data_IF_566267399141
#
_entry.id   IF_566267399141
#
_cell.length_a   1.000
_cell.length_b   1.000
_cell.length_c   1.000
_cell.angle_alpha   90.00
_cell.angle_beta   90.00
_cell.angle_gamma   90.00
#
_symmetry.space_group_name_H-M   'P 1'
#
loop_
_entity.id
_entity.type
_entity.pdbx_description
1 polymer ?
#
# COMPACT_ATOMS: atom_id res chain seq x y z
N UNK A 1 -2.65 0.90 14.15
CA UNK A 1 -2.99 -0.44 13.42
C UNK A 1 -3.85 -0.79 13.73
N UNK A 2 -3.44 -2.17 14.79
CA UNK A 2 -4.28 -2.69 15.60
C UNK A 2 -5.19 -2.71 16.11
N UNK A 3 -5.29 -2.26 17.01
CA UNK A 3 -6.53 -2.09 18.00
C UNK A 3 -7.95 -0.94 17.70
N UNK A 4 -7.11 -0.38 16.67
CA UNK A 4 -8.29 1.08 15.69
C UNK A 4 -8.85 -0.01 14.97
N UNK A 5 -8.21 -0.56 14.17
CA UNK A 5 -8.64 -1.72 12.92
C UNK A 5 -9.41 -2.51 13.48
N UNK A 6 -9.52 -3.33 14.75
CA UNK A 6 -10.08 -4.02 15.48
C UNK A 6 -11.66 -3.54 15.82
N UNK A 7 -11.51 -2.02 16.38
CA UNK A 7 -12.93 -1.40 16.78
C UNK A 7 -13.75 -0.80 15.03
N UNK A 8 -12.77 -0.76 14.12
CA UNK A 8 -13.26 -0.67 12.71
C UNK A 8 -14.34 -1.55 12.92
N UNK A 9 -13.70 -3.06 12.79
CA UNK A 9 -14.35 -4.22 12.17
C UNK A 9 -15.27 -4.31 12.98
N UNK A 10 -15.23 -4.67 14.27
CA UNK A 10 -16.57 -4.48 15.16
C UNK A 10 -17.62 -3.36 14.70
N UNK A 11 -17.39 -2.37 14.66
CA UNK A 11 -18.00 -0.97 14.03
C UNK A 11 -19.02 -1.98 12.96
N UNK A 12 -18.07 -1.87 11.35
CA UNK A 12 -18.86 -2.44 10.82
C UNK A 12 -19.56 -3.93 11.23
N UNK A 13 -19.65 -4.75 11.59
CA UNK A 13 -19.91 -5.90 11.88
C UNK A 13 -21.63 -5.80 12.98
N UNK A 14 -21.28 -4.62 13.70
CA UNK A 14 -22.37 -4.49 14.35
C UNK A 14 -23.72 -3.28 13.52
N UNK A 15 -22.98 -2.68 12.81
CA UNK A 15 -23.96 -1.95 12.19
C UNK A 15 -24.22 -2.51 10.80
N UNK A 16 -23.94 -3.86 10.30
CA UNK A 16 -24.21 -4.16 9.08
C UNK A 16 -23.64 -3.54 7.52
N UNK A 17 -22.50 -3.17 7.84
CA UNK A 17 -21.76 -2.61 6.60
C UNK A 17 -21.79 -3.32 5.32
N UNK A 18 -22.27 -3.21 4.20
CA UNK A 18 -22.21 -3.99 3.32
C UNK A 18 -20.55 -4.15 2.38
N UNK A 19 -20.04 -3.30 3.27
CA UNK A 19 -18.68 -3.29 2.16
C UNK A 19 -17.68 -2.37 2.80
N UNK A 20 -16.58 -2.92 3.50
CA UNK A 20 -15.23 -2.44 4.14
C UNK A 20 -13.96 -2.23 3.21
N UNK A 21 -13.68 -1.66 2.91
CA UNK A 21 -12.58 -1.04 1.97
C UNK A 21 -11.23 -0.35 3.17
N UNK A 22 -10.47 -1.11 2.68
CA UNK A 22 -9.77 -0.29 3.77
C UNK A 22 -7.83 -0.19 3.27
N UNK A 23 -7.47 0.37 3.57
CA UNK A 23 -5.65 0.51 3.56
C UNK A 23 -4.85 -0.11 4.23
N UNK A 24 -4.38 -1.10 3.19
CA UNK A 24 -2.89 -1.70 3.18
C UNK A 24 -2.17 -0.85 2.87
N UNK A 25 -0.91 -1.88 2.37
CA UNK A 25 0.48 -1.73 2.16
C UNK A 25 1.25 -2.25 1.50
N UNK A 26 1.76 -2.07 0.09
CA UNK A 26 3.10 -2.68 -0.62
C UNK A 26 4.53 -2.86 0.21
N UNK A 27 4.14 -1.73 1.86
CA UNK A 27 5.71 -2.70 2.67
C UNK A 27 5.43 -3.78 3.17
N UNK A 28 3.66 -4.95 2.91
CA UNK A 28 3.46 -5.94 3.14
C UNK A 28 4.49 -7.26 2.40
N UNK A 29 4.79 -6.73 1.22
CA UNK A 29 5.72 -7.52 0.51
C UNK A 29 6.99 -7.90 0.84
N UNK A 30 7.54 -7.13 2.10
CA UNK A 30 8.57 -7.20 2.89
C UNK A 30 10.13 -8.06 1.99
N UNK A 31 10.70 -9.18 2.45
CA UNK A 31 11.48 -9.52 1.77
C UNK A 31 11.72 -10.24 0.28
N UNK A 32 9.99 -10.00 -0.06
CA UNK A 32 10.26 -10.69 -1.59
C UNK A 32 10.75 -9.55 -2.59
N UNK A 33 11.44 -10.93 -3.63
CA UNK A 33 12.67 -10.34 -4.37
C UNK A 33 11.87 -10.49 -5.79
N UNK A 34 10.94 -10.91 -6.30
CA UNK A 34 10.28 -11.26 -7.13
C UNK A 34 9.09 -9.75 -7.90
N UNK A 35 9.41 -9.89 -9.09
CA UNK A 35 9.01 -8.36 -9.70
C UNK A 35 8.34 -8.63 -10.71
N UNK A 36 6.63 -7.87 -11.47
CA UNK A 36 6.24 -7.40 -10.26
C UNK A 36 5.78 -7.77 -8.97
N UNK A 37 5.93 -7.37 -8.00
CA UNK A 37 4.81 -8.11 -7.26
C UNK A 37 3.41 -8.30 -7.24
N UNK A 38 3.13 -9.29 -6.71
CA UNK A 38 1.98 -9.99 -7.15
C UNK A 38 0.78 -10.35 -5.79
N UNK A 39 -0.45 -9.61 -5.83
CA UNK A 39 -1.15 -9.96 -4.87
C UNK A 39 -1.27 -11.59 -4.22
N UNK A 40 -1.16 -12.58 -5.08
CA UNK A 40 -1.05 -14.02 -5.22
C UNK A 40 0.29 -14.73 -4.78
N UNK A 41 1.20 -13.80 -4.10
CA UNK A 41 2.53 -14.02 -3.24
C UNK A 41 2.50 -13.99 -2.35
N UNK A 42 2.93 -15.02 -1.53
CA UNK A 42 3.02 -14.76 0.11
C UNK A 42 3.86 -13.96 0.82
N UNK A 43 3.05 -12.96 1.48
CA UNK A 43 3.89 -11.64 2.01
C UNK A 43 3.99 -12.04 3.88
N UNK A 44 4.49 -13.22 4.50
CA UNK A 44 4.79 -13.52 5.65
C UNK A 44 5.89 -13.00 6.19
N UNK A 45 6.76 -12.34 5.40
CA UNK A 45 7.99 -11.67 6.00
C UNK A 45 8.23 -10.43 5.96
N UNK A 46 7.95 -9.28 6.65
CA UNK A 46 7.61 -8.24 6.80
C UNK A 46 9.14 -7.82 6.98
N UNK A 47 9.96 -6.35 7.00
CA UNK A 47 10.47 -6.04 7.15
C UNK A 47 10.79 -4.22 8.25
N UNK A 48 9.64 -4.68 8.24
CA UNK A 48 8.67 -3.47 9.79
C UNK A 48 8.07 -3.87 10.11
N UNK A 49 8.19 -2.70 11.56
CA UNK A 49 6.94 -3.46 12.36
C UNK A 49 5.11 -2.81 11.45
N UNK A 50 5.50 -1.56 10.92
CA UNK A 50 4.37 -0.93 9.91
C UNK A 50 3.93 -1.85 9.08
N UNK A 51 4.61 -2.57 8.59
CA UNK A 51 4.26 -3.76 7.09
C UNK A 51 3.58 -5.21 8.29
N UNK A 52 4.48 -5.40 9.72
CA UNK A 52 3.82 -6.74 9.73
C UNK A 52 2.34 -6.11 10.93
N UNK A 53 1.76 -4.70 11.24
CA UNK A 53 0.68 -4.11 11.34
C UNK A 53 -0.10 -4.44 10.44
N UNK A 54 -0.03 -3.60 9.01
CA UNK A 54 -0.84 -3.93 7.79
C UNK A 54 -0.92 -5.23 7.23
N UNK A 55 -0.17 -6.03 7.38
CA UNK A 55 -0.48 -7.35 7.28
C UNK A 55 -1.40 -7.99 8.27
N UNK A 56 -1.04 -7.50 9.83
CA UNK A 56 -2.20 -7.99 10.74
C UNK A 56 -3.62 -7.58 10.14
N UNK A 57 -3.73 -6.47 9.80
CA UNK A 57 -5.07 -5.61 9.55
C UNK A 57 -5.48 -6.61 8.20
N UNK A 58 -4.81 -7.21 7.20
CA UNK A 58 -5.35 -7.61 6.19
C UNK A 58 -5.77 -9.31 6.97
N UNK A 59 -5.32 -10.19 7.48
CA UNK A 59 -5.74 -11.40 8.09
C UNK A 59 -6.95 -11.26 8.86
N UNK A 60 -6.77 -9.79 9.74
CA UNK A 60 -8.36 -9.56 10.82
C UNK A 60 -9.29 -9.41 9.56
N UNK A 61 -9.28 -8.64 8.69
CA UNK A 61 -10.21 -8.16 7.80
C UNK A 61 -10.84 -9.89 7.28
N UNK A 62 -9.75 -10.66 7.37
CA UNK A 62 -10.12 -11.70 5.98
C UNK A 62 -10.89 -12.48 7.23
N UNK A 63 -10.65 -12.88 8.37
CA UNK A 63 -11.15 -13.59 9.43
C UNK A 63 -12.70 -13.03 9.93
N UNK A 64 -12.96 -11.86 9.96
CA UNK A 64 -14.29 -10.95 9.76
C UNK A 64 -15.14 -11.38 9.00
N UNK A 65 -14.49 -11.61 7.58
CA UNK A 65 -14.93 -11.88 5.88
C UNK A 65 -15.93 -13.19 6.34
N UNK A 66 -14.78 -14.24 6.78
CA UNK A 66 -14.89 -15.56 7.54
C UNK A 66 -16.00 -15.69 8.31
N UNK A 67 -16.01 -14.89 9.06
CA UNK A 67 -16.82 -15.38 10.49
C UNK A 67 -18.31 -14.56 10.09
N UNK A 68 -18.84 -13.73 9.85
CA UNK A 68 -19.59 -12.39 10.00
C UNK A 68 -19.95 -12.51 8.01
N UNK A 69 -19.53 -12.59 7.48
CA UNK A 69 -19.34 -12.63 5.70
C UNK A 69 -20.02 -10.93 5.51
N UNK A 70 -18.74 -10.34 6.48
CA UNK A 70 -18.55 -9.28 6.00
C UNK A 70 -17.68 -8.96 4.94
N UNK A 71 -18.14 -8.57 3.43
CA UNK A 71 -17.07 -7.88 2.64
C UNK A 71 -15.99 -7.21 2.66
N UNK A 72 -15.36 -7.39 2.58
CA UNK A 72 -13.46 -6.50 2.84
C UNK A 72 -12.83 -6.62 2.12
N UNK A 73 -12.22 -5.29 1.57
CA UNK A 73 -11.29 -5.43 0.36
C UNK A 73 -9.96 -4.51 0.79
N UNK A 74 -8.76 -5.31 0.88
CA UNK A 74 -7.84 -4.43 0.76
C UNK A 74 -6.63 -3.96 -0.04
N UNK A 75 -6.27 -2.34 0.25
CA UNK A 75 -5.63 -1.95 -0.79
C UNK A 75 -4.24 -2.08 -0.42
N UNK A 76 -3.41 -2.21 -1.18
CA UNK A 76 -1.77 -2.35 -0.96
C UNK A 76 -1.94 -0.96 -1.67
N UNK A 77 -1.53 0.19 -1.30
CA UNK A 77 -0.63 1.15 -2.00
C UNK A 77 0.72 1.54 -2.26
N UNK A 78 1.31 1.74 -3.17
CA UNK A 78 2.16 1.99 -3.49
C UNK A 78 2.57 3.08 -3.08
N UNK A 79 3.89 3.85 -3.42
CA UNK A 79 4.19 5.53 -3.24
C UNK A 79 2.81 6.12 -3.95
N UNK A 80 1.95 7.11 -2.95
CA UNK A 80 1.13 7.94 -3.43
C UNK A 80 1.68 9.35 -3.13
N UNK A 81 1.81 10.11 -4.12
CA UNK A 81 2.28 11.70 -4.43
C UNK A 81 1.02 12.00 -4.62
N UNK A 82 1.36 13.76 -4.51
CA UNK A 82 0.17 14.90 -4.93
C UNK A 82 -0.43 15.97 -4.02
N UNK A 83 -0.97 16.54 -4.16
CA UNK A 83 -1.16 17.58 -3.02
C UNK A 83 -1.94 16.94 -1.73
N UNK A 84 -1.14 17.94 -0.44
CA UNK A 84 -1.75 17.12 0.45
C UNK A 84 -0.85 16.07 1.49
N UNK A 85 0.10 15.80 0.23
CA UNK A 85 0.87 14.57 0.62
C UNK A 85 2.18 15.43 2.29
N UNK A 86 2.08 14.13 2.74
CA UNK A 86 2.84 13.66 4.14
C UNK A 86 4.31 14.69 4.23
N UNK A 87 4.68 15.27 5.00
CA UNK A 87 5.28 16.39 4.79
C UNK A 87 7.22 15.81 5.61
N UNK A 88 6.92 14.32 6.04
CA UNK A 88 7.98 13.34 6.34
C UNK A 88 8.13 12.23 5.61
N UNK A 89 7.81 12.74 4.14
CA UNK A 89 8.16 11.89 3.15
C UNK A 89 9.04 12.61 2.07
N UNK A 90 9.60 11.89 1.55
CA UNK A 90 11.05 12.27 0.92
C UNK A 90 10.66 13.03 -0.03
N UNK A 91 9.91 13.55 -0.96
CA UNK A 91 9.84 14.78 -1.12
C UNK A 91 9.96 16.01 -0.94
N UNK A 92 8.93 16.07 0.39
CA UNK A 92 9.03 17.28 1.17
C UNK A 92 10.62 17.43 1.66
N UNK A 93 11.38 16.30 2.37
CA UNK A 93 12.58 16.11 3.08
C UNK A 93 13.46 16.77 1.86
N UNK A 94 13.80 15.87 0.95
CA UNK A 94 14.45 16.67 -0.13
C UNK A 94 14.18 18.11 -0.80
N UNK A 95 13.36 18.37 -0.91
CA UNK A 95 13.13 19.77 -1.54
C UNK A 95 13.30 20.75 -0.44
N UNK A 96 12.65 20.27 0.61
CA UNK A 96 13.55 21.51 1.99
C UNK A 96 14.61 21.65 2.08
N UNK A 97 15.21 20.38 1.98
CA UNK A 97 16.65 20.47 2.14
C UNK A 97 18.00 21.28 0.85
N UNK A 98 17.36 21.09 -0.54
CA UNK A 98 17.68 21.40 -1.89
C UNK A 98 17.22 23.47 -1.33
N UNK A 99 16.19 23.37 -1.14
CA UNK A 99 16.17 24.72 -0.99
C UNK A 99 16.86 25.48 0.37
N UNK A 100 17.28 24.76 1.11
CA UNK A 100 18.10 25.29 2.34
C UNK A 100 19.55 25.19 2.12
N UNK A 101 20.25 24.58 0.71
CA UNK A 101 21.34 24.07 0.44
C UNK A 101 21.73 23.23 1.68
N UNK A 102 21.33 22.68 2.31
CA UNK A 102 21.03 21.43 3.21
C UNK A 102 21.69 19.70 1.80
N UNK A 103 22.31 18.96 2.46
CA UNK A 103 22.82 17.55 2.23
C UNK A 103 21.27 17.02 2.32
N UNK A 104 21.00 16.08 1.30
CA UNK A 104 19.92 15.14 1.16
C UNK A 104 20.92 13.24 1.65
N UNK A 105 19.89 12.85 2.16
CA UNK A 105 20.51 11.40 2.63
C UNK A 105 20.26 10.58 1.22
N UNK A 106 21.27 10.06 0.43
CA UNK A 106 21.11 9.10 -0.73
C UNK A 106 21.50 7.59 -0.12
N UNK A 107 20.83 7.10 0.57
CA UNK A 107 21.06 5.36 1.23
C UNK A 107 21.59 4.53 -0.29
N UNK A 108 22.02 3.59 -0.05
CA UNK A 108 22.81 2.78 -0.96
C UNK A 108 23.09 3.13 -2.10
N UNK A 109 24.34 4.25 -2.14
CA UNK A 109 24.42 4.86 -3.32
C UNK A 109 23.15 5.16 -4.35
N UNK A 110 21.99 5.82 -3.71
CA UNK A 110 21.05 5.93 -4.90
C UNK A 110 20.45 4.35 -5.61
N UNK A 111 20.33 3.50 -5.18
CA UNK A 111 20.04 1.72 -6.15
C UNK A 111 18.71 2.03 -5.08
N UNK A 112 18.08 1.87 -5.34
CA UNK A 112 16.34 2.28 -4.63
C UNK A 112 15.42 2.85 -5.88
N UNK A 113 14.12 1.95 -6.39
CA UNK A 113 13.43 1.86 -7.38
C UNK A 113 12.20 2.45 -6.54
N UNK A 114 11.34 3.03 -6.80
CA UNK A 114 9.36 3.63 -6.35
C UNK A 114 9.30 3.64 -7.29
N UNK A 115 7.44 2.48 -6.96
CA UNK A 115 6.59 2.55 -8.06
C UNK A 115 5.95 4.20 -7.54
N UNK A 116 5.88 5.39 -8.50
CA UNK A 116 5.22 6.98 -7.83
C UNK A 116 4.03 6.78 -8.23
N UNK A 117 2.82 6.96 -7.58
CA UNK A 117 1.48 6.77 -8.07
C UNK A 117 0.42 8.00 -7.44
N UNK A 118 0.06 9.01 -8.40
CA UNK A 118 -0.89 10.15 -8.59
C UNK A 118 -1.84 10.15 -7.48
N UNK A 119 -1.79 11.06 -6.71
CA UNK A 119 -3.24 10.56 -5.81
C UNK A 119 -4.65 10.70 -6.29
N UNK A 120 -4.97 11.32 -7.21
CA UNK A 120 -6.09 11.21 -8.53
C UNK A 120 -6.52 9.76 -8.79
N UNK A 121 -5.24 8.79 -9.16
CA UNK A 121 -5.40 7.51 -9.74
C UNK A 121 -5.26 6.72 -8.42
N UNK A 122 -5.10 6.73 -7.25
CA UNK A 122 -5.72 6.23 -6.01
C UNK A 122 -6.66 6.34 -5.72
N UNK A 123 -7.34 7.55 -5.97
CA UNK A 123 -9.21 7.82 -5.14
C UNK A 123 -9.68 7.34 -6.16
N UNK A 124 -9.49 7.61 -7.70
CA UNK A 124 -10.12 6.47 -8.74
C UNK A 124 -10.28 4.98 -8.31
N UNK A 125 -9.35 4.37 -8.24
CA UNK A 125 -8.95 3.18 -8.00
C UNK A 125 -9.86 2.98 -6.99
N UNK A 126 -9.83 3.72 -5.55
CA UNK A 126 -10.45 3.39 -4.56
C UNK A 126 -12.13 3.62 -4.65
N UNK A 127 -12.61 4.53 -5.48
CA UNK A 127 -13.65 4.70 -5.70
C UNK A 127 -14.78 3.35 -6.79
N UNK A 128 -13.67 2.84 -7.58
CA UNK A 128 -13.92 2.12 -8.19
C UNK A 128 -14.00 0.29 -7.44
N UNK A 129 -13.51 0.27 -6.60
CA UNK A 129 -13.43 -0.52 -5.69
C UNK A 129 -14.78 -0.89 -4.66
N UNK A 130 -15.00 0.72 -4.33
CA UNK A 130 -16.15 0.50 -3.62
C UNK A 130 -17.30 -0.01 -3.85
N UNK A 131 -17.67 0.43 -4.91
CA UNK A 131 -18.46 0.07 -5.48
C UNK A 131 -19.31 -1.17 -6.49
N UNK A 132 -17.77 -2.26 -5.74
CA UNK A 132 -18.03 -3.47 -5.71
C UNK A 132 -17.07 -4.04 -4.91
N UNK A 133 -18.09 -4.68 -3.73
CA UNK A 133 -17.93 -5.58 -2.96
C UNK A 133 -17.48 -7.00 -3.25
N UNK A 134 -16.23 -7.36 -2.56
CA UNK A 134 -15.52 -8.31 -2.54
C UNK A 134 -16.70 -9.87 -2.78
N UNK A 135 -16.61 -10.37 -3.78
CA UNK A 135 -17.29 -11.98 -3.25
C UNK A 135 -16.44 -13.37 -2.80
N UNK A 136 -17.23 -14.44 -2.45
CA UNK A 136 -16.24 -15.44 -2.72
C UNK A 136 -15.69 -15.81 -4.10
N UNK A 137 -13.96 -16.17 -3.81
CA UNK A 137 -14.15 -17.30 -5.23
C UNK A 137 -13.69 -18.45 -4.68
N UNK A 138 -14.68 -19.48 -5.59
CA UNK A 138 -15.45 -20.82 -5.47
C UNK A 138 -14.26 -21.42 -5.76
N UNK A 139 -13.22 -20.97 -6.30
CA UNK A 139 -12.32 -21.83 -7.09
C UNK A 139 -11.21 -21.99 -6.43
N UNK A 140 -11.07 -21.15 -4.86
CA UNK A 140 -9.99 -21.01 -3.57
C UNK A 140 -9.74 -22.77 -3.07
N UNK A 141 -8.67 -22.77 -3.08
CA UNK A 141 -8.29 -24.03 -2.38
C UNK A 141 -7.63 -24.31 -0.88
N UNK A 142 -7.71 -24.77 -0.09
CA UNK A 142 -7.15 -25.29 0.82
C UNK A 142 -5.63 -25.41 0.75
N UNK A 143 -5.35 -26.68 -0.21
CA UNK A 143 -4.08 -27.46 -0.37
C UNK A 143 -3.21 -26.69 -1.44
N UNK A 144 -4.14 -25.25 -1.99
CA UNK A 144 -3.20 -24.67 -2.86
C UNK A 144 -3.58 -23.09 -2.21
N UNK A 145 -3.33 -22.67 -1.63
CA UNK A 145 -4.21 -21.38 -0.76
C UNK A 145 -3.47 -20.30 -1.76
N UNK A 146 -4.33 -19.49 -2.13
CA UNK A 146 -4.25 -18.38 -2.81
C UNK A 146 -4.04 -16.85 -1.58
N UNK A 147 -3.20 -16.36 -1.75
CA UNK A 147 -3.13 -15.09 -0.77
C UNK A 147 -4.03 -13.77 -0.93
N UNK A 148 -4.44 -13.98 -2.41
CA UNK A 148 -5.40 -12.58 -3.10
C UNK A 148 -6.59 -12.53 -2.78
N UNK A 149 -7.32 -13.73 -2.41
CA UNK A 149 -8.27 -13.93 -2.58
C UNK A 149 -8.51 -14.69 -1.03
N UNK A 150 -9.84 -15.47 -1.45
CA UNK A 150 -11.02 -16.89 -0.16
C UNK A 150 -11.76 -16.79 -0.67
N UNK A 151 -12.37 -18.13 0.03
CA UNK A 151 -13.46 -18.57 0.36
C UNK A 151 -14.09 -17.56 1.02
N UNK A 152 -14.47 -16.69 1.52
CA UNK A 152 -15.05 -15.74 2.67
C UNK A 152 -14.78 -14.51 1.28
N UNK A 153 -15.69 -13.59 1.41
CA UNK A 153 -15.97 -12.33 0.55
C UNK A 153 -14.69 -10.96 0.79
N UNK A 154 -13.39 -11.87 1.01
CA UNK A 154 -12.30 -11.08 1.51
C UNK A 154 -11.47 -11.16 -0.20
N UNK A 155 -10.56 -9.65 -0.79
CA UNK A 155 -9.70 -9.67 -1.78
C UNK A 155 -8.78 -8.65 -1.12
N UNK A 156 -7.91 -8.90 -1.55
CA UNK A 156 -6.60 -7.48 -1.90
C UNK A 156 -6.39 -7.16 -3.25
N UNK A 157 -5.89 -6.39 -3.31
CA UNK A 157 -5.12 -5.03 -4.92
C UNK A 157 -4.88 -4.59 -4.70
N UNK A 158 -3.33 -4.49 -5.53
CA UNK A 158 -1.97 -3.26 -5.85
C UNK A 158 -3.31 -2.51 -6.21
N UNK A 159 -2.47 -1.23 -5.46
CA UNK A 159 -2.74 -0.16 -6.63
C UNK A 159 -1.74 1.01 -6.48
N UNK A 160 -0.97 0.75 -7.85
CA UNK A 160 0.56 1.80 -8.08
C UNK A 160 0.42 1.48 -9.50
N UNK A 161 1.23 2.23 -10.60
CA UNK A 161 1.46 3.04 -11.15
C UNK A 161 2.04 2.02 -12.54
N UNK A 162 2.62 0.45 -11.48
CA UNK A 162 3.52 -0.37 -12.44
C UNK A 162 4.89 0.23 -13.42
N UNK A 163 5.26 1.44 -12.94
CA UNK A 163 6.64 2.14 -14.06
C UNK A 163 7.38 2.73 -12.85
N UNK A 164 8.13 1.52 -12.13
CA UNK A 164 9.32 1.90 -10.77
C UNK A 164 10.43 2.54 -11.38
N UNK A 165 10.21 4.12 -10.99
CA UNK A 165 11.25 4.67 -10.99
C UNK A 165 12.25 4.83 -10.05
N UNK A 166 13.94 5.15 -10.77
CA UNK A 166 15.18 4.95 -9.85
C UNK A 166 15.14 6.16 -8.98
N UNK A 167 15.98 6.13 -7.98
CA UNK A 167 15.68 7.45 -7.20
C UNK A 167 16.64 8.61 -7.13
N UNK A 168 17.55 8.30 -8.40
CA UNK A 168 18.36 9.85 -9.24
C UNK A 168 17.63 10.17 -10.37
N UNK A 169 16.67 9.50 -10.77
CA UNK A 169 15.88 10.21 -11.73
C UNK A 169 14.71 10.63 -10.58
N UNK A 170 14.38 10.76 -9.22
CA UNK A 170 13.26 11.18 -8.65
C UNK A 170 14.04 12.52 -8.33
N UNK A 171 15.27 12.45 -8.23
CA UNK A 171 16.52 13.26 -7.42
C UNK A 171 16.60 14.37 -8.40
N UNK A 172 17.00 13.84 -9.66
CA UNK A 172 16.63 14.86 -11.30
C UNK A 172 15.58 15.80 -11.39
N UNK A 173 14.16 15.20 -11.26
CA UNK A 173 12.99 15.64 -11.53
C UNK A 173 13.27 16.83 -10.58
N UNK A 174 13.30 16.71 -9.15
CA UNK A 174 13.24 17.73 -8.15
C UNK A 174 14.64 18.41 -8.72
N UNK A 175 15.25 18.52 -8.28
CA UNK A 175 16.73 19.61 -8.98
C UNK A 175 16.28 20.40 -10.58
N UNK A 176 15.77 19.69 -11.11
CA UNK A 176 14.86 20.71 -12.35
C UNK A 176 13.67 21.55 -12.21
N UNK A 177 13.18 21.48 -11.50
CA UNK A 177 11.86 21.57 -10.74
C UNK A 177 12.02 22.89 -9.93
N UNK A 178 12.80 22.71 -9.12
CA UNK A 178 13.29 23.38 -8.18
C UNK A 178 14.70 24.66 -8.59
N UNK A 179 15.46 24.09 -9.69
CA UNK A 179 16.10 25.32 -10.35
C UNK A 179 17.81 25.30 -9.09
N UNK A 180 17.69 24.19 -8.45
CA UNK A 180 18.97 23.74 -7.80
C UNK A 180 19.14 22.53 -7.83
N UNK A 181 20.87 22.23 -7.36
CA UNK A 181 21.36 21.47 -7.51
C UNK A 181 21.82 20.85 -6.15
N UNK A 182 20.78 19.34 -6.01
CA UNK A 182 21.06 18.73 -4.08
C UNK A 182 22.37 18.38 -4.18
N UNK A 183 22.76 18.67 -2.76
CA UNK A 183 24.08 18.47 -2.05
C UNK A 183 23.63 16.83 -1.81
N UNK A 184 24.84 15.91 -1.77
CA UNK A 184 24.37 14.16 -2.00
C UNK A 184 25.36 13.89 -1.16
#
# INVERSE_FOLDING_TARGET
>A
NIVGFAHILEGCRHNKVEHLVYASSSSVYGANTTMPFSVHDNVDHPLSLYAASKKANELMAHTYSHLYELPTTGLRFFTVYGPWGRPDMALFKFTKAILADESIPVFNYGNHRRDFTYIDDIVEGLIRVLDIPATQNPEWSGDQPDSGTSKAPWRVYNIGNNKPVDLMDYIGALEKALGKTAKK
#
